data_IF_321684275336
#
_entry.id   IF_321684275336
#
_cell.length_a   1.000
_cell.length_b   1.000
_cell.length_c   1.000
_cell.angle_alpha   90.00
_cell.angle_beta   90.00
_cell.angle_gamma   90.00
#
_symmetry.space_group_name_H-M   'P 1'
#
loop_
_entity.id
_entity.type
_entity.pdbx_description
1 polymer ?
#
# COMPACT_ATOMS: atom_id res chain seq x y z
N UNK A 1 5.62 4.78 -11.45
CA UNK A 1 4.36 3.90 -10.84
C UNK A 1 3.63 5.17 -10.95
N UNK A 2 3.71 6.44 -10.94
CA UNK A 2 3.05 7.24 -11.27
C UNK A 2 1.91 7.24 -12.30
N UNK A 3 2.52 6.85 -13.47
CA UNK A 3 1.25 7.02 -14.51
C UNK A 3 0.12 6.17 -14.25
N UNK A 4 0.35 4.82 -13.62
CA UNK A 4 -0.80 4.42 -13.39
C UNK A 4 -1.24 4.05 -12.18
N UNK A 5 -1.03 5.09 -11.40
CA UNK A 5 -1.08 5.21 -10.08
C UNK A 5 -2.43 5.86 -9.33
N UNK A 6 -3.26 5.90 -8.33
CA UNK A 6 -4.24 6.34 -7.80
C UNK A 6 -3.97 7.13 -6.71
N UNK A 7 -4.92 8.19 -6.84
CA UNK A 7 -4.45 9.24 -5.83
C UNK A 7 -5.25 9.39 -4.69
N UNK A 8 -3.95 9.31 -3.63
CA UNK A 8 -4.04 9.04 -1.97
C UNK A 8 -3.68 7.72 -2.34
N UNK A 9 -3.17 6.63 -2.94
CA UNK A 9 -2.74 5.83 -2.61
C UNK A 9 -1.15 5.69 -3.07
N UNK A 10 -0.13 4.58 -2.42
CA UNK A 10 1.09 4.39 -2.48
C UNK A 10 0.96 2.85 -2.99
N UNK A 11 1.57 3.45 -4.63
CA UNK A 11 1.69 2.02 -5.51
C UNK A 11 2.85 1.15 -5.51
N UNK A 12 3.40 0.31 -5.03
CA UNK A 12 4.44 -0.80 -5.04
C UNK A 12 4.58 -1.55 -5.87
N UNK A 13 5.64 -2.14 -6.20
CA UNK A 13 5.49 -3.72 -6.61
C UNK A 13 6.15 -4.45 -6.23
N UNK A 14 5.54 -5.55 -6.34
CA UNK A 14 5.99 -7.45 -5.70
C UNK A 14 7.24 -7.40 -4.95
N UNK A 15 8.57 -6.58 -5.20
CA UNK A 15 9.39 -6.67 -4.43
C UNK A 15 9.58 -6.14 -3.28
N UNK A 16 9.22 -4.67 -3.78
CA UNK A 16 8.47 -3.61 -2.31
C UNK A 16 8.28 -3.94 -1.79
N UNK A 17 6.55 -4.61 -2.12
CA UNK A 17 5.82 -5.28 -1.34
C UNK A 17 6.85 -6.25 0.03
N UNK A 18 7.30 -7.02 -0.97
CA UNK A 18 7.81 -7.71 0.31
C UNK A 18 8.25 -7.57 1.80
N UNK A 19 9.37 -6.37 1.39
CA UNK A 19 10.17 -5.68 1.63
C UNK A 19 9.33 -4.86 2.57
N UNK A 20 8.25 -3.97 2.54
CA UNK A 20 7.72 -3.37 3.36
C UNK A 20 6.69 -4.11 4.15
N UNK A 21 6.44 -5.36 3.91
CA UNK A 21 5.88 -6.15 5.05
C UNK A 21 6.90 -7.14 6.13
N UNK A 22 7.98 -7.23 5.71
CA UNK A 22 9.18 -6.63 6.41
C UNK A 22 9.04 -5.93 7.69
N UNK A 23 8.73 -4.64 7.59
CA UNK A 23 9.09 -3.38 7.90
C UNK A 23 7.99 -3.06 8.91
N UNK A 24 6.91 -4.10 8.48
CA UNK A 24 5.63 -3.83 9.78
C UNK A 24 4.60 -3.17 8.72
N UNK A 25 4.65 -2.99 7.70
CA UNK A 25 3.24 -2.14 7.02
C UNK A 25 2.87 -3.04 5.94
N UNK A 26 1.41 -3.27 6.09
CA UNK A 26 0.73 -4.02 4.97
C UNK A 26 0.18 -3.46 3.39
N UNK A 27 0.31 -4.62 2.84
CA UNK A 27 0.24 -4.71 1.59
C UNK A 27 -0.96 -5.33 0.81
N UNK A 28 -2.06 -4.60 -0.18
CA UNK A 28 -2.62 -5.30 -0.71
C UNK A 28 -2.57 -5.46 -2.24
N UNK A 29 -2.71 -6.77 -2.83
CA UNK A 29 -2.69 -7.00 -4.15
C UNK A 29 -3.33 -6.04 -5.09
N UNK A 30 -3.09 -5.18 -5.88
CA UNK A 30 -4.28 -4.17 -6.87
C UNK A 30 -4.57 -4.99 -7.95
N UNK A 31 -3.31 -5.98 -8.80
CA UNK A 31 -3.34 -6.32 -9.86
C UNK A 31 -2.22 -6.53 -10.54
N UNK A 32 -2.34 -7.52 -11.99
CA UNK A 32 -0.93 -7.00 -12.91
C UNK A 32 -1.45 -5.75 -13.99
N UNK A 33 -0.33 -4.99 -14.34
CA UNK A 33 -0.22 -4.19 -15.23
C UNK A 33 0.45 -4.37 -16.33
N UNK A 34 0.48 -3.44 -17.40
CA UNK A 34 1.51 -3.68 -18.38
C UNK A 34 2.61 -2.37 -18.32
N UNK A 35 3.89 -2.57 -17.93
CA UNK A 35 4.71 -1.39 -18.33
C UNK A 35 6.03 -1.46 -19.85
N UNK A 36 6.03 -0.69 -20.35
CA UNK A 36 6.93 -0.64 -21.29
C UNK A 36 7.86 -0.74 -20.95
N UNK A 37 8.44 -1.53 -21.71
CA UNK A 37 9.85 -2.78 -21.53
C UNK A 37 10.15 -3.39 -20.11
N UNK A 38 9.10 -3.37 -19.68
CA UNK A 38 9.08 -4.53 -18.93
C UNK A 38 7.75 -5.84 -18.39
N UNK A 39 6.77 -5.29 -19.59
CA UNK A 39 5.45 -5.73 -19.91
C UNK A 39 4.77 -6.54 -18.66
N UNK A 40 4.38 -7.44 -18.00
CA UNK A 40 3.08 -7.71 -17.44
C UNK A 40 3.89 -7.37 -15.55
N UNK A 41 3.70 -6.63 -15.06
CA UNK A 41 4.18 -6.28 -13.57
C UNK A 41 2.93 -6.50 -12.66
N UNK A 42 3.28 -7.52 -11.39
CA UNK A 42 2.54 -7.61 -10.54
C UNK A 42 2.52 -6.10 -9.61
N UNK A 43 1.70 -5.67 -9.08
CA UNK A 43 1.23 -4.41 -8.62
C UNK A 43 0.46 -4.27 -6.92
N UNK A 44 0.81 -3.79 -5.95
CA UNK A 44 0.30 -3.21 -4.25
C UNK A 44 -0.22 -2.15 -4.19
N UNK A 45 -0.76 -1.91 -3.66
CA UNK A 45 -1.00 -0.81 -2.54
C UNK A 45 -0.78 -0.84 -0.68
N UNK A 46 0.10 0.11 -0.68
CA UNK A 46 0.38 0.10 0.63
C UNK A 46 -0.65 0.64 1.78
N UNK A 47 -1.14 -0.10 2.76
CA UNK A 47 -1.80 0.33 3.90
C UNK A 47 -1.59 1.81 4.21
N UNK A 48 -1.93 2.80 4.26
CA UNK A 48 -1.55 3.90 4.39
C UNK A 48 -2.42 4.51 5.86
N UNK A 49 -3.43 3.57 6.16
CA UNK A 49 -3.82 3.34 7.37
C UNK A 49 -3.54 2.90 8.44
N UNK A 50 -2.66 4.08 9.01
CA UNK A 50 -2.32 4.85 10.54
C UNK A 50 -3.71 5.30 11.42
N UNK A 51 -4.76 3.72 11.42
CA UNK A 51 -5.84 4.04 12.43
C UNK A 51 -4.97 4.69 13.43
N UNK A 52 -5.28 6.00 13.32
CA UNK A 52 -4.96 6.98 14.81
C UNK A 52 -6.37 6.28 15.51
N UNK A 53 -5.64 5.27 16.29
CA UNK A 53 -6.75 4.77 17.49
C UNK A 53 -6.81 5.56 18.04
N UNK A 54 -8.12 6.21 17.87
CA UNK A 54 -8.52 7.51 18.68
C UNK A 54 -7.81 6.87 20.39
N UNK A 55 -7.22 7.33 20.46
CA UNK A 55 -6.65 7.54 21.73
C UNK A 55 -7.87 7.73 22.83
N UNK A 56 -7.43 6.46 23.98
CA UNK A 56 -8.55 6.70 25.11
C UNK A 56 -9.11 8.05 25.76
N UNK A 57 -10.12 7.99 25.74
CA UNK A 57 -10.44 9.42 25.76
C UNK A 57 -12.29 9.42 25.81
N UNK A 58 -12.69 8.64 26.55
CA UNK A 58 -13.80 9.26 27.49
C UNK A 58 -14.35 8.13 29.04
N UNK A 59 -13.53 8.32 30.02
CA UNK A 59 -13.80 8.58 31.35
C UNK A 59 -15.39 9.26 30.78
N UNK A 60 -16.57 8.72 31.29
CA UNK A 60 -18.17 9.30 31.52
C UNK A 60 -18.36 8.27 33.04
N UNK A 61 -18.35 8.76 33.60
CA UNK A 61 -19.58 8.17 35.43
C UNK A 61 -20.59 7.23 34.83
#
# INVERSE_FOLDING_TARGET
MDSTGVLGKIQVTEETSRVLLTLGYLCSCRGIINVKGKGELKTYFVHTEMTRSLSQGNVVA
#
